data_IF_988353488124
#
_entry.id   IF_988353488124
#
_cell.length_a   1.000
_cell.length_b   1.000
_cell.length_c   1.000
_cell.angle_alpha   90.00
_cell.angle_beta   90.00
_cell.angle_gamma   90.00
#
_symmetry.space_group_name_H-M   'P 1'
#
loop_
_entity.id
_entity.type
_entity.pdbx_description
1 polymer ?
#
# COMPACT_ATOMS: atom_id res chain seq x y z
N UNK A 1 40.84 -65.52 -20.89
CA UNK A 1 41.55 -64.63 -21.69
C UNK A 1 40.35 -63.22 -21.79
N UNK A 2 41.08 -62.76 -20.93
CA UNK A 2 40.18 -61.07 -20.66
C UNK A 2 41.63 -60.01 -21.36
N UNK A 3 41.14 -58.88 -21.91
CA UNK A 3 42.04 -57.83 -21.87
C UNK A 3 41.57 -56.98 -21.27
N UNK A 4 42.40 -56.13 -20.82
CA UNK A 4 42.17 -54.84 -19.89
C UNK A 4 41.58 -53.75 -20.50
N UNK A 5 40.67 -53.32 -19.87
CA UNK A 5 40.57 -51.33 -20.57
C UNK A 5 41.05 -50.92 -20.09
N UNK A 6 41.98 -50.14 -20.44
CA UNK A 6 42.69 -49.14 -20.19
C UNK A 6 42.00 -47.33 -20.47
N UNK A 7 41.78 -47.11 -18.98
CA UNK A 7 40.81 -45.76 -18.37
C UNK A 7 41.71 -44.77 -18.45
N UNK A 8 42.11 -43.86 -19.84
CA UNK A 8 42.38 -42.82 -19.54
C UNK A 8 41.34 -41.48 -19.16
N UNK A 9 41.27 -41.33 -18.36
CA UNK A 9 40.27 -39.80 -18.10
C UNK A 9 41.22 -38.10 -18.68
N UNK A 10 40.20 -37.54 -19.16
CA UNK A 10 40.68 -36.48 -20.14
C UNK A 10 40.97 -35.03 -18.59
N UNK A 11 42.48 -34.64 -18.85
CA UNK A 11 42.38 -33.78 -18.22
C UNK A 11 41.59 -32.45 -18.37
N UNK A 12 41.02 -31.77 -17.37
CA UNK A 12 40.48 -30.26 -17.60
C UNK A 12 41.69 -28.88 -17.75
N UNK A 13 41.46 -27.76 -18.74
CA UNK A 13 42.16 -27.39 -18.76
C UNK A 13 42.42 -26.04 -17.32
N UNK A 14 43.49 -25.50 -17.20
CA UNK A 14 43.49 -24.74 -16.26
C UNK A 14 42.94 -23.44 -16.05
N UNK A 15 41.82 -23.11 -14.91
CA UNK A 15 41.30 -22.15 -14.61
C UNK A 15 42.57 -20.89 -14.58
N UNK A 16 41.87 -19.80 -15.77
CA UNK A 16 42.94 -18.70 -16.00
C UNK A 16 42.02 -18.02 -15.23
N UNK A 17 42.68 -17.30 -13.82
CA UNK A 17 42.28 -16.26 -12.82
C UNK A 17 42.68 -14.80 -13.82
N UNK A 18 41.86 -14.43 -14.40
CA UNK A 18 41.93 -12.82 -14.64
C UNK A 18 41.14 -11.95 -13.57
N UNK A 19 41.26 -11.52 -12.47
CA UNK A 19 40.79 -10.34 -11.68
C UNK A 19 39.71 -9.44 -12.78
N UNK A 20 38.77 -9.36 -12.69
CA UNK A 20 37.45 -8.04 -12.94
C UNK A 20 37.25 -7.70 -11.50
N UNK A 21 37.48 -6.47 -11.80
CA UNK A 21 37.56 -5.51 -10.27
C UNK A 21 35.64 -5.78 -10.66
N UNK A 22 35.06 -6.19 -9.71
CA UNK A 22 33.61 -6.16 -9.29
C UNK A 22 33.48 -4.38 -9.04
N UNK A 23 32.95 -3.78 -9.79
CA UNK A 23 32.37 -2.88 -9.28
C UNK A 23 30.83 -2.95 -8.71
N UNK A 24 30.86 -3.19 -7.75
CA UNK A 24 29.99 -3.07 -6.79
C UNK A 24 29.40 -1.77 -7.20
N UNK A 25 28.36 -1.89 -8.14
CA UNK A 25 27.30 -0.78 -8.24
C UNK A 25 26.65 -0.65 -7.23
N UNK A 26 26.97 0.17 -6.07
CA UNK A 26 25.80 0.52 -4.59
C UNK A 26 24.51 0.92 -5.57
N UNK A 27 23.85 0.26 -5.73
CA UNK A 27 21.90 0.81 -5.79
C UNK A 27 21.79 1.56 -4.72
N UNK A 28 22.43 3.07 -4.49
CA UNK A 28 21.88 3.77 -3.73
C UNK A 28 20.45 4.38 -3.67
N UNK A 29 19.70 3.48 -3.05
CA UNK A 29 18.13 3.83 -3.11
C UNK A 29 18.34 5.35 -2.34
N UNK A 30 18.68 6.35 -3.35
CA UNK A 30 18.17 7.58 -2.61
C UNK A 30 16.54 7.54 -2.98
N UNK A 31 16.45 7.32 -1.18
CA UNK A 31 15.12 7.87 -0.62
C UNK A 31 14.43 9.31 -1.27
N UNK A 32 14.04 9.55 -2.02
CA UNK A 32 13.43 10.87 -2.41
C UNK A 32 12.75 11.54 -1.40
N UNK A 33 13.24 12.38 -0.45
CA UNK A 33 12.70 13.07 0.32
C UNK A 33 11.86 14.36 -0.19
N UNK A 34 10.75 13.71 0.23
CA UNK A 34 9.25 14.57 -0.48
C UNK A 34 9.32 15.92 1.00
N UNK A 35 9.34 17.16 0.17
CA UNK A 35 9.16 18.15 1.11
C UNK A 35 7.62 18.24 1.44
N UNK A 36 7.63 18.21 2.40
CA UNK A 36 5.67 18.35 3.58
C UNK A 36 5.79 19.89 3.20
N UNK A 37 5.04 20.48 2.00
CA UNK A 37 4.35 21.60 2.34
C UNK A 37 2.65 21.72 3.24
N UNK A 38 2.58 22.45 4.27
CA UNK A 38 1.25 22.65 4.78
C UNK A 38 0.68 23.80 4.02
N UNK A 39 -0.64 23.60 3.58
CA UNK A 39 -1.93 24.68 3.18
C UNK A 39 -3.25 24.86 4.10
N UNK A 40 -3.41 25.57 4.31
CA UNK A 40 -4.73 26.02 5.31
C UNK A 40 -5.98 26.11 4.28
N UNK A 41 -6.71 25.23 4.51
CA UNK A 41 -8.39 24.78 4.24
C UNK A 41 -9.56 25.31 4.73
N UNK A 42 -10.26 26.11 4.35
CA UNK A 42 -11.59 25.99 5.34
C UNK A 42 -12.31 25.18 5.22
N UNK A 43 -12.48 24.36 6.20
CA UNK A 43 -13.76 23.27 6.72
C UNK A 43 -15.37 23.99 6.57
N UNK A 44 -16.28 22.86 6.44
CA UNK A 44 -17.80 23.20 6.50
C UNK A 44 -18.19 24.10 7.42
N UNK A 45 -17.61 24.39 8.49
CA UNK A 45 -17.70 24.81 9.85
C UNK A 45 -16.96 26.69 9.72
N UNK A 46 -16.83 27.05 8.35
CA UNK A 46 -15.68 27.89 8.30
C UNK A 46 -14.10 27.85 8.97
N UNK A 47 -13.58 26.83 10.05
CA UNK A 47 -12.27 26.66 10.34
C UNK A 47 -11.05 26.33 9.28
N UNK A 48 -10.23 26.96 9.71
CA UNK A 48 -8.88 26.74 9.37
C UNK A 48 -8.48 25.55 9.65
N UNK A 49 -8.19 24.37 8.67
CA UNK A 49 -7.38 23.02 9.13
C UNK A 49 -6.26 22.66 7.91
N UNK A 50 -4.89 22.72 8.64
CA UNK A 50 -3.52 23.00 8.54
C UNK A 50 -4.01 21.30 7.18
N UNK A 51 -3.62 21.40 6.19
CA UNK A 51 -3.83 19.95 5.00
C UNK A 51 -1.97 19.92 4.77
N UNK A 52 -1.70 18.86 5.18
CA UNK A 52 0.01 18.51 4.37
C UNK A 52 -0.54 19.04 2.57
N UNK A 53 0.34 19.25 2.32
CA UNK A 53 0.52 19.48 0.80
C UNK A 53 1.82 18.42 0.10
N UNK A 54 1.98 17.24 -0.28
CA UNK A 54 2.93 16.39 -1.09
C UNK A 54 3.40 17.44 -2.45
N UNK A 55 4.56 17.85 -2.48
CA UNK A 55 5.08 18.01 -3.82
C UNK A 55 5.98 17.24 -3.67
N UNK A 56 6.25 16.58 -5.34
CA UNK A 56 7.17 15.80 -6.01
C UNK A 56 8.40 16.94 -5.79
N UNK A 57 9.66 16.20 -6.35
CA UNK A 57 10.79 16.85 -6.59
C UNK A 57 10.59 17.01 -8.27
N UNK A 58 10.94 18.29 -8.77
CA UNK A 58 10.71 18.39 -10.21
C UNK A 58 10.36 16.94 -11.08
N UNK A 59 10.02 16.69 -11.71
CA UNK A 59 9.46 15.37 -12.68
C UNK A 59 9.50 13.95 -11.74
N UNK A 60 9.19 14.26 -10.97
CA UNK A 60 8.71 12.73 -10.13
C UNK A 60 7.03 12.37 -10.25
N UNK A 61 6.66 11.45 -10.70
CA UNK A 61 5.14 11.37 -10.61
C UNK A 61 4.75 10.77 -9.20
N UNK A 62 3.08 11.35 -8.50
CA UNK A 62 2.90 10.94 -7.75
C UNK A 62 1.50 10.08 -7.77
N UNK A 63 1.12 9.21 -6.49
CA UNK A 63 -0.28 8.86 -6.41
C UNK A 63 -0.78 10.01 -5.96
N UNK A 64 -2.33 10.93 -6.75
CA UNK A 64 -2.75 11.85 -6.21
C UNK A 64 -3.95 11.19 -5.27
N UNK A 65 -4.91 10.00 -6.04
CA UNK A 65 -5.67 9.51 -5.27
C UNK A 65 -5.84 7.98 -5.70
N UNK A 66 -5.78 7.03 -5.07
CA UNK A 66 -6.29 5.49 -4.98
C UNK A 66 -7.40 4.84 -4.34
N UNK A 67 -8.23 4.14 -5.48
CA UNK A 67 -9.37 3.39 -4.35
C UNK A 67 -8.95 1.78 -4.90
N UNK A 68 -9.20 1.04 -4.00
CA UNK A 68 -9.13 -0.58 -4.28
C UNK A 68 -10.05 -1.61 -3.28
N UNK A 69 -10.84 -2.76 -3.98
CA UNK A 69 -11.37 -3.18 -2.91
C UNK A 69 -10.15 -5.18 -2.87
N UNK A 70 -10.72 -5.16 -1.46
CA UNK A 70 -10.02 -6.57 -1.44
C UNK A 70 -11.32 -7.57 -0.94
N UNK A 71 -11.12 -8.87 -0.67
CA UNK A 71 -12.45 -9.73 0.23
C UNK A 71 -11.82 -9.74 1.36
N UNK A 72 -13.16 -10.06 2.05
CA UNK A 72 -13.36 -9.69 3.97
C UNK A 72 -11.91 -10.75 4.52
N UNK A 73 -12.25 -11.93 3.72
CA UNK A 73 -11.24 -12.75 4.27
C UNK A 73 -9.60 -12.71 4.39
N UNK A 74 -9.44 -11.64 3.94
CA UNK A 74 -8.27 -10.97 3.88
C UNK A 74 -7.75 -10.80 5.40
N UNK A 75 -8.28 -10.34 6.54
CA UNK A 75 -8.06 -9.43 7.77
C UNK A 75 -8.26 -10.68 8.64
N UNK A 76 -9.41 -11.82 7.98
CA UNK A 76 -9.26 -12.92 8.78
C UNK A 76 -7.71 -13.46 9.15
N UNK A 77 -6.75 -14.01 7.50
CA UNK A 77 -6.00 -14.36 7.04
C UNK A 77 -4.51 -13.44 7.73
N UNK A 78 -5.20 -11.98 7.95
CA UNK A 78 -3.75 -11.33 8.64
C UNK A 78 -3.80 -11.65 10.30
N UNK A 79 -5.52 -12.01 10.65
CA UNK A 79 -5.86 -11.87 12.61
C UNK A 79 -5.20 -13.25 12.28
N UNK A 80 -4.95 -14.33 11.90
CA UNK A 80 -4.61 -15.80 11.88
C UNK A 80 -5.98 -17.02 12.50
N UNK A 81 -7.30 -16.21 12.58
CA UNK A 81 -8.49 -16.49 12.88
C UNK A 81 -9.77 -15.90 12.30
N UNK A 82 -10.90 -16.71 11.85
CA UNK A 82 -11.67 -16.00 11.69
C UNK A 82 -12.16 -15.01 12.46
N UNK A 83 -12.38 -14.10 11.51
CA UNK A 83 -13.45 -12.75 11.98
C UNK A 83 -14.60 -12.89 11.87
N UNK A 84 -15.47 -12.57 12.99
CA UNK A 84 -17.29 -13.21 12.83
C UNK A 84 -18.05 -11.94 12.59
N UNK A 85 -17.75 -10.68 13.77
CA UNK A 85 -18.67 -9.80 13.62
C UNK A 85 -17.83 -8.87 13.01
N UNK A 86 -19.23 -7.59 11.93
CA UNK A 86 -18.79 -6.24 11.22
C UNK A 86 -18.02 -5.79 11.91
N UNK A 87 -17.60 -5.78 13.68
CA UNK A 87 -17.07 -4.20 14.02
C UNK A 87 -15.56 -5.47 14.34
N UNK A 88 -15.29 -6.47 14.28
CA UNK A 88 -14.16 -7.03 14.25
C UNK A 88 -12.71 -6.99 12.82
N UNK A 89 -13.95 -6.96 12.08
CA UNK A 89 -13.79 -6.79 10.66
C UNK A 89 -13.33 -4.95 10.51
N UNK A 90 -14.41 -4.40 10.93
CA UNK A 90 -13.62 -2.93 11.01
C UNK A 90 -12.28 -2.34 11.73
N UNK A 91 -12.41 -2.77 13.17
CA UNK A 91 -11.27 -2.82 14.36
C UNK A 91 -10.02 -3.00 13.14
N UNK A 92 -9.65 -4.50 12.76
CA UNK A 92 -8.63 -5.03 12.28
C UNK A 92 -7.91 -4.24 10.69
N UNK A 93 -8.96 -3.62 9.92
CA UNK A 93 -8.75 -2.89 9.23
C UNK A 93 -8.50 -1.64 9.38
N UNK A 94 -8.76 -1.38 10.14
CA UNK A 94 -8.63 0.03 10.80
C UNK A 94 -6.92 0.10 11.34
N UNK A 95 -6.68 -0.89 11.93
CA UNK A 95 -5.12 -0.53 11.99
C UNK A 95 -4.36 -1.25 11.04
N UNK A 96 -4.63 -2.19 10.47
CA UNK A 96 -3.76 -2.36 9.13
C UNK A 96 -3.92 -1.17 7.80
N UNK A 97 -4.91 -0.52 7.84
CA UNK A 97 -4.67 1.20 7.35
C UNK A 97 -3.84 2.33 8.31
N UNK A 98 -3.59 2.10 9.19
CA UNK A 98 -3.08 2.84 10.02
C UNK A 98 -1.44 2.52 9.78
N UNK A 99 -1.48 1.17 9.75
CA UNK A 99 0.06 0.89 9.46
C UNK A 99 0.13 1.25 8.18
N UNK A 100 -0.45 1.16 7.06
CA UNK A 100 0.00 1.44 5.72
C UNK A 100 -0.02 3.04 5.57
N UNK A 101 -1.05 4.12 5.95
CA UNK A 101 -1.05 4.97 5.83
C UNK A 101 -0.73 6.17 6.94
N UNK A 102 -0.39 6.24 8.14
CA UNK A 102 -0.24 6.69 9.24
C UNK A 102 -1.72 6.96 10.32
N UNK A 103 -2.95 7.02 9.58
CA UNK A 103 -4.06 7.02 10.09
C UNK A 103 -5.03 5.63 9.78
N UNK A 104 -6.08 5.40 10.38
CA UNK A 104 -7.00 4.02 10.62
C UNK A 104 -8.84 4.90 10.32
N UNK A 105 -9.21 4.35 10.61
CA UNK A 105 -11.04 4.22 10.37
C UNK A 105 -11.53 5.05 12.15
N UNK A 106 -11.93 6.35 11.73
CA UNK A 106 -12.37 7.01 12.80
C UNK A 106 -13.59 7.23 13.38
N UNK A 107 -14.64 6.52 12.46
CA UNK A 107 -16.25 6.46 12.14
C UNK A 107 -16.95 6.21 11.69
N UNK A 108 -18.27 5.64 11.67
CA UNK A 108 -19.34 5.40 10.91
C UNK A 108 -19.83 6.57 10.21
N UNK A 109 -19.97 6.09 8.80
CA UNK A 109 -20.57 7.41 8.31
C UNK A 109 -22.22 7.52 8.41
N UNK A 110 -22.88 8.67 8.37
CA UNK A 110 -24.13 8.79 8.73
C UNK A 110 -25.03 8.22 7.60
N UNK A 111 -24.67 8.21 6.48
CA UNK A 111 -25.09 7.56 5.25
C UNK A 111 -24.60 6.41 5.01
N UNK A 112 -25.07 5.32 4.47
CA UNK A 112 -25.03 4.13 4.23
C UNK A 112 -23.85 3.91 3.14
N UNK A 113 -23.58 2.59 2.56
CA UNK A 113 -21.75 2.48 1.64
C UNK A 113 -22.00 2.71 0.13
N UNK A 114 -23.62 3.10 -0.12
CA UNK A 114 -24.08 3.13 -1.57
C UNK A 114 -24.18 2.27 -1.86
N UNK A 115 -24.76 2.03 -3.36
CA UNK A 115 -25.05 0.89 -4.32
C UNK A 115 -24.98 -0.39 -4.06
N UNK A 116 -23.98 -0.82 -3.65
CA UNK A 116 -23.14 -1.70 -3.34
C UNK A 116 -22.46 -2.15 -1.97
N UNK A 117 -22.89 -1.27 -1.36
CA UNK A 117 -21.84 -1.81 0.43
C UNK A 117 -23.32 -1.37 1.41
N UNK A 118 -23.34 -2.25 2.11
CA UNK A 118 -24.15 -1.94 3.92
C UNK A 118 -23.49 -0.91 4.22
N UNK A 119 -22.66 -0.96 4.62
CA UNK A 119 -22.02 0.57 5.54
C UNK A 119 -20.89 1.45 4.74
N UNK A 120 -20.78 2.57 5.17
CA UNK A 120 -19.59 3.37 4.91
C UNK A 120 -19.06 4.14 6.22
N UNK A 121 -17.64 3.93 6.32
CA UNK A 121 -16.93 4.23 7.50
C UNK A 121 -16.05 5.47 7.01
N UNK A 122 -15.38 6.38 7.78
CA UNK A 122 -14.69 7.52 7.42
C UNK A 122 -13.05 7.30 8.23
N UNK A 123 -12.25 7.58 7.14
CA UNK A 123 -10.94 7.56 7.40
C UNK A 123 -9.86 8.73 8.12
N UNK A 124 -9.06 8.78 8.61
CA UNK A 124 -8.41 10.02 8.92
C UNK A 124 -8.00 10.05 10.45
N UNK A 125 -8.30 11.46 10.83
CA UNK A 125 -8.09 11.79 12.09
C UNK A 125 -9.13 12.57 12.69
N UNK A 126 -9.12 12.77 13.50
CA UNK A 126 -10.30 13.86 14.61
C UNK A 126 -10.68 14.97 13.99
N UNK A 127 -9.60 15.48 13.17
CA UNK A 127 -9.95 16.84 12.56
C UNK A 127 -10.19 17.20 10.78
N UNK A 128 -9.53 15.92 10.21
CA UNK A 128 -9.59 15.64 8.78
C UNK A 128 -10.08 14.76 8.18
N UNK A 129 -10.73 14.27 7.30
CA UNK A 129 -11.40 12.83 6.46
C UNK A 129 -10.51 12.92 5.49
N UNK A 130 -9.93 12.06 5.39
CA UNK A 130 -8.47 10.98 4.28
C UNK A 130 -9.37 10.50 3.38
N UNK A 131 -9.78 9.65 3.60
CA UNK A 131 -10.92 8.70 3.18
C UNK A 131 -12.33 7.65 3.47
N UNK A 132 -12.45 6.36 2.93
CA UNK A 132 -13.38 5.68 3.49
C UNK A 132 -13.16 4.49 3.24
N UNK A 133 -13.98 3.43 3.79
CA UNK A 133 -14.38 2.19 3.83
C UNK A 133 -15.63 2.16 3.55
N UNK A 134 -16.09 1.53 2.69
CA UNK A 134 -17.05 0.70 2.27
C UNK A 134 -17.17 -0.83 2.78
N UNK A 135 -18.15 -1.74 3.54
CA UNK A 135 -18.20 -2.75 3.84
C UNK A 135 -19.42 -3.56 3.74
N UNK A 136 -19.61 -4.98 4.13
CA UNK A 136 -21.15 -5.40 3.48
C UNK A 136 -21.15 -5.45 2.05
N UNK A 137 -19.88 -5.65 1.03
CA UNK A 137 -20.29 -5.67 -0.41
C UNK A 137 -20.80 -6.56 -1.27
N UNK A 138 -21.15 -7.08 -2.20
CA UNK A 138 -21.37 -8.01 -2.90
C UNK A 138 -20.53 -8.74 -2.61
N UNK A 139 -20.24 -10.54 -2.55
CA UNK A 139 -19.34 -10.91 -2.93
C UNK A 139 -18.32 -11.45 -1.55
N UNK A 140 -18.31 -10.48 -0.55
CA UNK A 140 -17.54 -10.11 0.55
C UNK A 140 -16.68 -9.49 0.65
N UNK A 141 -16.42 -8.11 -0.21
CA UNK A 141 -15.96 -7.35 -0.82
C UNK A 141 -15.77 -6.32 0.43
N UNK A 142 -14.28 -5.68 0.97
CA UNK A 142 -14.19 -4.21 1.25
C UNK A 142 -13.85 -3.25 0.17
N UNK A 143 -14.32 -1.70 0.04
CA UNK A 143 -13.74 -1.03 -0.77
C UNK A 143 -13.40 0.12 -0.08
N UNK A 144 -12.00 0.18 -0.44
CA UNK A 144 -11.02 1.10 0.28
C UNK A 144 -10.75 2.02 -0.70
N UNK A 145 -11.18 3.85 -0.52
CA UNK A 145 -11.18 4.72 -1.35
C UNK A 145 -10.08 5.92 0.11
N UNK A 146 -8.88 6.42 -0.68
CA UNK A 146 -8.24 7.21 0.00
C UNK A 146 -7.71 8.44 -1.17
N UNK A 147 -8.44 9.59 -0.81
CA UNK A 147 -8.59 10.98 -1.32
C UNK A 147 -6.90 11.32 -1.87
N UNK A 148 -6.84 12.22 -2.79
CA UNK A 148 -5.85 13.30 -2.73
C UNK A 148 -5.59 13.90 -1.41
N UNK A 149 -6.26 14.54 -0.68
CA UNK A 149 -5.60 14.98 1.05
C UNK A 149 -5.35 13.96 1.68
N UNK A 150 -5.85 12.73 1.07
CA UNK A 150 -5.49 11.54 2.24
C UNK A 150 -4.02 10.63 1.89
N UNK A 151 -3.78 10.76 0.23
CA UNK A 151 -2.58 10.16 -0.36
C UNK A 151 -1.30 11.16 0.20
N UNK A 152 -1.62 12.79 0.23
CA UNK A 152 -0.66 13.79 0.71
C UNK A 152 -0.55 13.86 2.18
N UNK A 153 -1.76 13.50 3.44
CA UNK A 153 -1.63 13.13 4.40
C UNK A 153 -0.93 11.90 5.20
N UNK A 154 -0.54 10.54 3.91
CA UNK A 154 -0.17 9.53 4.50
C UNK A 154 1.47 9.59 4.79
N UNK A 155 1.55 8.70 5.31
CA UNK A 155 3.20 8.48 6.12
C UNK A 155 4.28 8.30 4.67
N UNK A 156 5.11 9.02 5.17
CA UNK A 156 6.61 7.99 3.97
C UNK A 156 6.45 6.88 3.95
N UNK A 157 6.82 6.32 2.76
CA UNK A 157 6.92 5.07 1.95
C UNK A 157 5.63 4.35 2.19
N UNK A 158 4.13 4.91 2.17
CA UNK A 158 3.30 4.31 2.13
C UNK A 158 2.74 3.07 0.94
N UNK A 159 3.29 3.77 -0.08
CA UNK A 159 3.11 3.23 -1.59
C UNK A 159 3.87 1.50 -1.41
N UNK A 160 4.81 1.94 -0.87
CA UNK A 160 5.41 0.15 -0.72
C UNK A 160 4.73 -0.59 0.52
N UNK A 161 4.19 0.11 1.74
CA UNK A 161 3.57 -0.61 2.60
C UNK A 161 1.66 -1.21 2.09
N UNK A 162 1.14 -0.24 1.28
CA UNK A 162 0.44 -0.49 0.13
C UNK A 162 0.65 -2.08 -0.71
N UNK A 163 1.62 -1.43 -1.48
CA UNK A 163 2.38 -2.60 -2.47
C UNK A 163 2.17 -4.33 -1.44
N UNK A 164 3.05 -3.87 -0.10
CA UNK A 164 3.04 -5.62 -0.15
C UNK A 164 1.85 -6.29 0.20
N UNK A 165 1.26 -5.03 1.14
CA UNK A 165 -0.39 -5.65 1.59
C UNK A 165 -1.40 -6.12 0.46
N UNK A 166 -1.30 -5.53 -0.97
CA UNK A 166 -2.07 -5.92 -2.03
C UNK A 166 -1.46 -7.11 -2.45
N UNK A 167 -0.53 -7.60 -2.56
CA UNK A 167 -0.10 -8.96 -2.65
C UNK A 167 -0.25 -9.76 -2.23
N UNK A 168 -0.75 -9.48 -0.90
CA UNK A 168 -0.95 -10.93 0.37
C UNK A 168 -2.48 -10.86 0.50
N UNK A 169 -3.09 -9.91 -0.06
CA UNK A 169 -4.72 -9.43 -0.07
C UNK A 169 -5.36 -10.85 -0.98
N UNK A 170 -6.48 -10.62 -0.34
CA UNK A 170 -7.42 -12.03 -1.16
C UNK A 170 -8.19 -11.22 -1.83
N UNK A 171 -7.84 -11.93 -3.27
CA UNK A 171 -8.82 -11.28 -4.61
C UNK A 171 -8.40 -9.48 -4.37
N UNK A 172 -7.91 -8.97 -4.33
CA UNK A 172 -7.59 -7.85 -4.74
C UNK A 172 -7.65 -7.42 -5.87
N UNK A 173 -8.26 -6.25 -5.82
CA UNK A 173 -8.38 -5.11 -6.89
C UNK A 173 -8.08 -3.63 -7.18
N UNK A 174 -7.37 -3.01 -7.43
CA UNK A 174 -6.87 -1.55 -8.00
C UNK A 174 -8.23 -0.91 -8.60
N UNK A 175 -8.74 -0.58 -8.38
CA UNK A 175 -10.53 0.24 -8.89
C UNK A 175 -9.88 1.65 -9.12
N UNK A 176 -9.25 2.74 -8.72
CA UNK A 176 -9.11 3.66 -9.44
C UNK A 176 -7.36 4.09 -8.84
N UNK A 177 -6.73 4.46 -9.77
CA UNK A 177 -5.57 5.22 -9.51
C UNK A 177 -5.24 6.31 -10.78
N UNK A 178 -4.99 7.59 -9.08
CA UNK A 178 -4.88 9.12 -10.33
C UNK A 178 -3.63 9.14 -10.32
N UNK A 179 -2.77 9.59 -10.76
CA UNK A 179 -1.16 10.10 -10.78
C UNK A 179 -1.26 11.54 -11.15
N UNK A 180 -0.34 12.46 -10.30
CA UNK A 180 0.10 13.94 -10.70
C UNK A 180 1.33 13.63 -10.67
N UNK A 181 1.59 14.73 -11.93
CA UNK A 181 2.63 15.46 -12.14
C UNK A 181 3.03 16.88 -11.56
N UNK A 182 4.08 17.57 -10.83
CA UNK A 182 4.92 18.66 -10.64
C UNK A 182 4.74 19.20 -12.20
#
# INVERSE_FOLDING_TARGET
DTPKADSRAPMAPPLSNRGGAETEAALSTEHETFEKYTTFLTDSKGRLIEVPLRRGKANSAFIDQISFSIHEDTFSLLAGYPLVADDEYIVRASMVLADIFGFGITEKAKHSGGRFYDSCWLMGTDNAQYGRVHFGGQNNTMLIEVTATGCNAASDGWESRLYNFIIQAVRPKITRIDIAKD
#
